data_IF_365538933204
#
_entry.id   IF_365538933204
#
_cell.length_a   1.000
_cell.length_b   1.000
_cell.length_c   1.000
_cell.angle_alpha   90.00
_cell.angle_beta   90.00
_cell.angle_gamma   90.00
#
_symmetry.space_group_name_H-M   'P 1'
#
loop_
_entity.id
_entity.type
_entity.pdbx_description
1 polymer ?
#
# COMPACT_ATOMS: atom_id res chain seq x y z
N UNK A 1 -13.53 9.84 -9.54
CA UNK A 1 -12.67 8.84 -9.74
C UNK A 1 -13.30 8.00 -8.50
N UNK A 2 -13.73 6.88 -8.82
CA UNK A 2 -14.06 5.82 -7.49
C UNK A 2 -13.22 4.96 -7.11
N UNK A 3 -13.46 4.64 -5.74
CA UNK A 3 -12.18 3.76 -5.18
C UNK A 3 -11.10 2.74 -6.04
N UNK A 4 -11.88 1.90 -6.89
CA UNK A 4 -11.26 1.30 -7.82
C UNK A 4 -10.09 1.85 -8.79
N UNK A 5 -10.84 2.83 -9.14
CA UNK A 5 -9.58 3.98 -9.73
C UNK A 5 -8.52 4.42 -9.71
N UNK A 6 -8.46 4.40 -7.90
CA UNK A 6 -7.88 5.39 -7.00
C UNK A 6 -7.21 4.80 -6.78
N UNK A 7 -7.19 3.27 -6.46
CA UNK A 7 -6.01 1.93 -6.38
C UNK A 7 -5.77 1.80 -7.74
N UNK A 8 -6.18 1.70 -8.89
CA UNK A 8 -5.53 1.54 -10.34
C UNK A 8 -4.29 2.66 -10.30
N UNK A 9 -4.54 3.34 -9.93
CA UNK A 9 -3.76 5.00 -9.99
C UNK A 9 -2.27 4.79 -9.17
N UNK A 10 -3.03 4.15 -8.14
CA UNK A 10 -1.76 4.82 -6.85
C UNK A 10 -1.01 3.37 -7.16
N UNK A 11 -0.95 2.29 -7.86
CA UNK A 11 -0.31 1.07 -8.85
C UNK A 11 -0.13 1.63 -9.47
N UNK A 12 -0.19 2.69 -10.33
CA UNK A 12 0.61 3.20 -11.47
C UNK A 12 1.32 3.97 -11.34
N UNK A 13 1.27 4.42 -9.95
CA UNK A 13 2.44 5.26 -9.53
C UNK A 13 3.48 4.75 -9.12
N UNK A 14 3.21 3.68 -7.88
CA UNK A 14 3.49 2.99 -7.50
C UNK A 14 5.13 2.18 -8.95
N UNK A 15 4.62 1.79 -9.95
CA UNK A 15 4.95 1.16 -10.79
C UNK A 15 6.01 2.03 -11.42
N UNK A 16 5.97 3.86 -11.74
CA UNK A 16 6.75 5.04 -12.37
C UNK A 16 7.66 4.70 -11.41
N UNK A 17 7.66 4.63 -9.50
CA UNK A 17 8.73 4.76 -8.89
C UNK A 17 9.55 3.64 -8.92
N UNK A 18 9.13 2.38 -9.18
CA UNK A 18 10.11 1.08 -9.31
C UNK A 18 10.56 1.28 -10.87
N UNK A 19 10.15 1.71 -11.98
CA UNK A 19 11.19 2.11 -12.86
C UNK A 19 12.09 3.00 -12.69
N UNK A 20 11.90 4.06 -11.92
CA UNK A 20 12.67 5.04 -11.76
C UNK A 20 13.88 4.75 -11.39
N UNK A 21 12.72 3.80 -10.26
CA UNK A 21 14.21 3.25 -9.01
C UNK A 21 15.45 2.17 -9.78
N UNK A 22 14.76 1.77 -10.74
CA UNK A 22 15.96 0.51 -10.95
C UNK A 22 16.55 1.28 -12.43
N UNK A 23 16.33 2.23 -13.51
CA UNK A 23 17.14 3.20 -13.67
C UNK A 23 18.08 3.62 -13.04
N UNK A 24 18.04 5.06 -12.04
CA UNK A 24 18.86 5.34 -11.29
C UNK A 24 19.27 4.76 -10.50
N UNK A 25 19.48 3.61 -10.26
CA UNK A 25 19.90 2.44 -9.25
C UNK A 25 21.76 1.91 -10.57
N UNK A 26 21.80 2.35 -11.81
CA UNK A 26 22.35 1.88 -13.01
C UNK A 26 23.49 2.76 -12.56
N UNK A 27 23.67 4.23 -12.29
CA UNK A 27 24.68 4.84 -12.23
C UNK A 27 24.87 5.47 -10.30
N UNK A 28 24.19 4.93 -9.47
CA UNK A 28 23.85 5.33 -8.15
C UNK A 28 25.69 5.91 -7.94
N UNK A 29 25.37 7.18 -7.22
CA UNK A 29 26.34 7.36 -6.26
C UNK A 29 26.33 6.86 -4.72
N UNK A 30 25.31 7.32 -4.57
CA UNK A 30 25.22 6.25 -3.13
C UNK A 30 23.65 5.58 -2.72
N UNK A 31 24.17 4.21 -3.64
CA UNK A 31 23.20 3.20 -3.60
C UNK A 31 22.11 2.93 -2.19
N UNK A 32 22.31 2.93 -1.23
CA UNK A 32 21.18 2.87 0.18
C UNK A 32 20.76 3.83 0.48
N UNK A 33 21.16 4.85 -0.04
CA UNK A 33 20.50 6.74 0.27
C UNK A 33 19.14 6.23 -0.97
N UNK A 34 19.82 6.05 -2.33
CA UNK A 34 18.70 5.82 -3.46
C UNK A 34 17.75 4.73 -2.86
N UNK A 35 18.01 3.56 -2.35
CA UNK A 35 17.15 2.51 -2.22
C UNK A 35 15.85 2.88 -1.14
N UNK A 36 16.56 3.53 -0.13
CA UNK A 36 15.73 4.51 0.95
C UNK A 36 14.83 4.93 0.44
N UNK A 37 15.18 5.82 -0.48
CA UNK A 37 14.32 6.66 -0.70
C UNK A 37 12.99 6.79 -1.79
N UNK A 38 13.23 5.50 -2.94
CA UNK A 38 12.93 4.57 -3.63
C UNK A 38 11.59 4.16 -2.99
N UNK A 39 12.34 3.04 -2.06
CA UNK A 39 11.25 2.16 -1.44
C UNK A 39 10.15 2.91 -0.58
N UNK A 40 10.63 3.85 0.57
CA UNK A 40 9.32 3.98 1.28
C UNK A 40 8.58 5.05 0.32
N UNK A 41 8.64 5.83 -1.06
CA UNK A 41 7.94 6.45 -1.88
C UNK A 41 6.73 5.09 -2.06
N UNK A 42 7.32 4.11 -2.78
CA UNK A 42 6.64 2.78 -3.38
C UNK A 42 5.89 2.27 -2.21
N UNK A 43 6.32 2.08 -1.48
CA UNK A 43 5.72 1.36 -0.04
C UNK A 43 4.30 2.74 0.06
N UNK A 44 4.57 3.72 0.20
CA UNK A 44 3.64 4.54 0.40
C UNK A 44 2.18 3.99 -0.57
N UNK A 45 2.96 3.78 -1.79
CA UNK A 45 1.92 4.52 -2.55
C UNK A 45 1.15 2.51 -3.05
N UNK A 46 1.86 1.53 -2.42
CA UNK A 46 1.53 0.21 -2.35
C UNK A 46 0.38 0.77 -1.12
N UNK A 47 0.26 0.71 -0.01
CA UNK A 47 -0.38 0.54 0.82
C UNK A 47 -1.49 2.22 0.68
N UNK A 48 -1.73 2.61 0.19
CA UNK A 48 -2.50 3.46 -0.66
C UNK A 48 -3.80 2.90 -1.61
N UNK A 49 -2.69 2.43 -2.26
CA UNK A 49 -3.56 1.52 -3.33
C UNK A 49 -4.14 0.19 -2.88
N UNK A 50 -3.54 -0.76 -1.79
CA UNK A 50 -4.29 -1.66 -0.89
C UNK A 50 -5.43 -0.80 -0.49
N UNK A 51 -5.52 0.61 0.47
CA UNK A 51 -6.93 1.13 0.95
C UNK A 51 -7.58 1.13 0.06
N UNK A 52 -7.20 1.61 -0.97
CA UNK A 52 -8.21 2.10 -1.65
C UNK A 52 -9.33 0.91 -2.37
N UNK A 53 -7.93 -0.29 -2.79
CA UNK A 53 -8.82 -1.75 -2.81
C UNK A 53 -9.87 -2.08 -2.05
N UNK A 54 -9.39 -2.07 -1.28
CA UNK A 54 -10.38 -2.98 0.02
C UNK A 54 -11.54 -1.70 0.15
N UNK A 55 -11.59 -0.97 0.40
CA UNK A 55 -12.98 0.16 -0.03
C UNK A 55 -13.88 -0.77 -1.04
N UNK A 56 -12.69 -0.10 -2.75
CA UNK A 56 -13.18 -0.74 -3.65
C UNK A 56 -14.37 -2.11 -3.37
N UNK A 57 -13.71 -3.21 -2.68
CA UNK A 57 -14.40 -4.72 -2.72
C UNK A 57 -15.05 -4.72 -1.91
N UNK A 58 -14.99 -3.85 -0.41
CA UNK A 58 -16.39 -3.68 0.30
C UNK A 58 -17.49 -2.99 0.09
N UNK A 59 -17.70 -2.40 -1.40
CA UNK A 59 -18.71 -1.64 -2.06
C UNK A 59 -19.09 -0.69 -1.04
N UNK A 60 -17.57 0.08 -0.67
CA UNK A 60 -17.79 1.45 0.09
C UNK A 60 -17.67 2.25 -0.94
N UNK A 61 -18.71 3.22 -0.90
CA UNK A 61 -18.61 4.38 -1.70
C UNK A 61 -17.89 5.57 -1.04
N UNK A 62 -17.88 5.64 0.17
CA UNK A 62 -17.22 7.29 0.53
C UNK A 62 -15.43 6.77 0.00
N UNK A 63 -15.04 7.90 0.03
CA UNK A 63 -13.73 8.46 -1.18
C UNK A 63 -13.22 9.36 0.44
N UNK A 64 -12.13 8.39 1.38
CA UNK A 64 -12.21 8.79 2.31
C UNK A 64 -10.37 9.26 1.51
N UNK A 65 -9.48 10.68 2.43
CA UNK A 65 -8.51 10.88 2.44
C UNK A 65 -7.39 9.71 2.65
N UNK A 66 -6.26 10.28 2.01
CA UNK A 66 -5.40 8.78 1.68
C UNK A 66 -4.73 8.49 3.10
N UNK A 67 -4.75 9.37 4.55
CA UNK A 67 -3.88 9.22 5.58
C UNK A 67 -5.27 8.16 6.56
N UNK A 68 -5.89 8.32 6.03
CA UNK A 68 -7.62 7.74 6.55
C UNK A 68 -7.97 6.69 5.88
N UNK A 69 -7.27 5.94 4.77
CA UNK A 69 -6.90 4.66 4.41
C UNK A 69 -7.43 3.67 5.18
N UNK A 70 -8.40 2.81 5.21
CA UNK A 70 -7.89 1.19 5.96
C UNK A 70 -6.69 0.78 5.52
N UNK A 71 -5.51 0.16 6.50
CA UNK A 71 -4.42 -0.70 6.41
C UNK A 71 -4.51 -2.20 6.48
N UNK A 72 -5.39 -2.54 6.87
CA UNK A 72 -6.00 -3.90 7.12
C UNK A 72 -7.44 -4.26 7.09
N UNK A 73 -7.70 -5.38 6.59
CA UNK A 73 -9.25 -5.82 6.38
C UNK A 73 -10.33 -5.50 7.45
N UNK A 74 -9.05 -5.34 8.97
CA UNK A 74 -10.29 -5.08 10.12
C UNK A 74 -10.48 -4.05 10.33
N UNK A 75 -9.91 -3.23 9.83
CA UNK A 75 -10.15 -1.55 9.68
C UNK A 75 -10.96 -1.01 8.90
N UNK A 76 -11.63 -2.33 7.82
CA UNK A 76 -12.86 -1.64 6.92
C UNK A 76 -13.98 -1.58 8.25
N UNK A 77 -14.76 -0.36 7.63
CA UNK A 77 -16.55 -0.66 8.08
C UNK A 77 -16.83 -1.62 8.17
N UNK A 78 -18.11 -2.14 9.10
CA UNK A 78 -18.89 -3.47 9.01
C UNK A 78 -20.09 -3.42 7.94
N UNK A 79 -20.05 -4.56 7.05
CA UNK A 79 -21.05 -4.57 5.99
C UNK A 79 -22.40 -3.90 6.84
N UNK A 80 -22.87 -3.88 5.50
CA UNK A 80 -24.71 -3.10 6.01
C UNK A 80 -25.05 -4.42 6.06
N UNK A 81 -26.47 -4.68 7.31
CA UNK A 81 -27.19 -4.95 7.61
C UNK A 81 -27.72 -6.04 6.36
N UNK A 82 -27.84 -7.57 6.56
CA UNK A 82 -28.30 -8.45 5.28
C UNK A 82 -27.34 -8.51 4.13
N UNK A 83 -25.94 -7.34 4.12
CA UNK A 83 -24.75 -8.13 3.01
C UNK A 83 -23.94 -9.19 3.70
N UNK A 84 -23.69 -10.11 3.11
CA UNK A 84 -22.14 -10.94 3.08
C UNK A 84 -20.93 -10.34 3.32
N UNK A 85 -19.90 -10.44 4.14
CA UNK A 85 -18.74 -9.90 3.42
C UNK A 85 -18.01 -10.54 2.38
N UNK A 86 -18.02 -9.59 1.28
CA UNK A 86 -16.98 -10.35 -0.16
C UNK A 86 -15.92 -11.31 0.68
N UNK A 87 -16.01 -12.44 -0.19
CA UNK A 87 -14.58 -13.67 -0.51
C UNK A 87 -13.92 -13.19 -0.09
N UNK A 88 -13.18 -12.32 -1.03
CA UNK A 88 -11.97 -11.88 -1.61
C UNK A 88 -11.30 -11.29 0.11
N UNK A 89 -12.04 -10.67 0.69
CA UNK A 89 -11.92 -10.15 2.11
C UNK A 89 -11.14 -10.71 2.89
N UNK A 90 -11.73 -12.69 3.02
CA UNK A 90 -10.87 -13.50 4.21
C UNK A 90 -9.46 -14.10 3.75
N UNK A 91 -9.36 -13.85 1.94
CA UNK A 91 -7.90 -14.15 1.73
C UNK A 91 -7.28 -13.18 1.70
N UNK A 92 -7.57 -11.93 1.14
CA UNK A 92 -6.74 -10.06 1.86
C UNK A 92 -6.03 -10.57 3.24
N UNK A 93 -7.02 -11.15 4.31
CA UNK A 93 -7.21 -10.98 5.59
C UNK A 93 -6.04 -11.92 6.31
N UNK A 94 -6.28 -13.53 5.44
CA UNK A 94 -4.79 -14.45 5.35
C UNK A 94 -3.52 -13.74 4.95
N UNK A 95 -3.82 -13.60 3.67
CA UNK A 95 -2.43 -12.93 3.50
C UNK A 95 -1.61 -11.70 3.99
N UNK A 96 -2.27 -10.84 4.76
CA UNK A 96 -1.93 -10.29 5.58
C UNK A 96 -1.07 -10.50 6.95
N UNK A 97 -1.49 -11.76 7.38
CA UNK A 97 -0.94 -12.50 8.31
C UNK A 97 -0.15 -13.17 8.09
N UNK A 98 0.26 -14.16 7.04
CA UNK A 98 1.37 -15.07 6.26
C UNK A 98 1.77 -15.08 5.34
N UNK A 99 1.14 -13.91 4.16
CA UNK A 99 1.80 -13.90 2.64
C UNK A 99 2.58 -12.91 2.77
N UNK A 100 2.68 -12.85 1.42
CA UNK A 100 3.23 -11.43 0.72
C UNK A 100 2.77 -9.88 0.85
N UNK A 101 1.56 -9.49 1.48
CA UNK A 101 0.68 -8.22 2.47
C UNK A 101 1.70 -8.15 3.52
N UNK A 102 1.67 -9.01 4.31
CA UNK A 102 2.20 -9.54 5.54
C UNK A 102 3.68 -8.71 5.39
N UNK A 103 4.69 -9.02 4.20
CA UNK A 103 5.78 -8.02 3.97
C UNK A 103 5.85 -6.51 3.68
N UNK A 104 4.68 -6.39 3.28
CA UNK A 104 4.35 -4.90 2.61
C UNK A 104 4.09 -4.07 3.70
N UNK A 105 3.19 -4.70 4.77
CA UNK A 105 2.43 -4.32 5.89
C UNK A 105 3.14 -3.75 6.88
N UNK A 106 4.28 -4.58 7.05
CA UNK A 106 5.40 -4.39 8.07
C UNK A 106 5.81 -3.00 8.03
N UNK A 107 5.98 -2.33 9.25
CA UNK A 107 6.46 -1.14 8.82
C UNK A 107 8.23 -1.45 8.91
N UNK A 108 8.84 -0.91 8.12
CA UNK A 108 10.45 -0.90 8.81
C UNK A 108 10.90 -0.59 9.88
N UNK A 109 11.61 -1.25 10.19
CA UNK A 109 12.01 -0.96 12.09
C UNK A 109 12.65 0.61 12.47
N UNK A 110 12.82 1.07 12.99
CA UNK A 110 13.29 3.08 13.11
C UNK A 110 14.22 2.38 13.49
N UNK A 111 15.33 1.43 13.18
CA UNK A 111 16.59 1.89 12.96
C UNK A 111 17.08 3.02 12.68
N UNK A 112 16.93 3.89 13.22
CA UNK A 112 17.45 5.44 12.61
C UNK A 112 19.14 4.75 12.32
N UNK A 113 19.49 4.98 11.11
CA UNK A 113 20.49 4.75 10.69
C UNK A 113 20.55 6.30 10.89
N UNK A 114 21.70 6.27 11.62
CA UNK A 114 22.37 7.96 11.80
C UNK A 114 22.13 8.30 10.76
N UNK A 115 21.48 9.68 10.89
CA UNK A 115 21.51 10.71 9.82
C UNK A 115 23.00 11.38 9.53
N UNK A 116 23.84 11.40 8.71
CA UNK A 116 24.89 11.80 8.80
C UNK A 116 25.22 13.42 9.28
N UNK A 117 25.87 13.87 10.19
CA UNK A 117 25.45 15.37 10.70
C UNK A 117 26.12 16.32 9.26
#
# INVERSE_FOLDING_TARGET
MGNRGLANRALYLARLLLDGWQLAARDAADPAALDAAYLAAARQQLLQAYGWFLLAVSGADTQLQPQLLPRAVAELPPPEPGRASAPELQEFAALEHDGWLAEMLREPPLTAAPVPA
#
